data_IF_355027298672
#
_entry.id   IF_355027298672
#
_cell.length_a   1.000
_cell.length_b   1.000
_cell.length_c   1.000
_cell.angle_alpha   90.00
_cell.angle_beta   90.00
_cell.angle_gamma   90.00
#
_symmetry.space_group_name_H-M   'P 1'
#
loop_
_entity.id
_entity.type
_entity.pdbx_description
1 polymer ?
#
# COMPACT_ATOMS: atom_id res chain seq x y z
N UNK A 1 19.11 67.93 -20.29
CA UNK A 1 18.66 67.12 -19.56
C UNK A 1 17.75 66.05 -20.13
N UNK A 2 18.06 65.75 -21.14
CA UNK A 2 17.13 65.29 -22.21
C UNK A 2 18.14 63.18 -21.86
N UNK A 3 19.15 63.38 -21.79
CA UNK A 3 20.02 62.32 -22.09
C UNK A 3 20.20 61.64 -20.48
N UNK A 4 20.02 61.99 -19.30
CA UNK A 4 20.06 61.89 -18.42
C UNK A 4 18.83 61.07 -17.51
N UNK A 5 17.61 61.53 -18.50
CA UNK A 5 16.33 60.94 -18.35
C UNK A 5 16.14 59.63 -19.42
N UNK A 6 16.71 59.03 -20.46
CA UNK A 6 16.62 58.67 -21.06
C UNK A 6 18.00 57.20 -20.62
N UNK A 7 18.57 57.61 -20.28
CA UNK A 7 19.80 56.46 -19.32
C UNK A 7 18.77 55.91 -17.89
N UNK A 8 18.23 57.10 -17.93
CA UNK A 8 17.83 56.04 -16.33
C UNK A 8 16.39 55.24 -16.46
N UNK A 9 15.68 55.59 -17.63
CA UNK A 9 14.30 54.78 -18.56
C UNK A 9 15.05 53.19 -18.92
N UNK A 10 16.30 53.17 -19.49
CA UNK A 10 17.19 52.14 -20.09
C UNK A 10 17.62 51.68 -18.72
N UNK A 11 18.07 52.04 -17.25
CA UNK A 11 18.44 51.64 -16.29
C UNK A 11 17.47 50.78 -15.68
N UNK A 12 15.63 51.36 -15.50
CA UNK A 12 14.79 51.03 -14.81
C UNK A 12 14.29 49.51 -15.60
N UNK A 13 14.53 49.67 -17.11
CA UNK A 13 13.71 48.48 -18.15
C UNK A 13 14.92 47.45 -17.77
N UNK A 14 15.94 47.81 -17.38
CA UNK A 14 17.03 46.67 -16.68
C UNK A 14 17.16 45.60 -15.73
N UNK A 15 16.48 46.78 -14.40
CA UNK A 15 16.12 46.19 -13.45
C UNK A 15 15.17 45.63 -13.68
N UNK A 16 13.95 46.01 -13.94
CA UNK A 16 12.54 44.95 -14.23
C UNK A 16 13.04 43.66 -14.45
N UNK A 17 13.86 43.72 -15.79
CA UNK A 17 14.01 42.06 -16.47
C UNK A 17 14.47 41.71 -15.54
N UNK A 18 15.83 41.90 -14.77
CA UNK A 18 16.11 41.27 -13.97
C UNK A 18 15.68 40.67 -12.90
N UNK A 19 14.99 41.63 -12.29
CA UNK A 19 14.00 41.20 -11.04
C UNK A 19 12.89 40.44 -11.72
N UNK A 20 12.06 40.07 -12.70
CA UNK A 20 11.21 39.28 -13.62
C UNK A 20 12.04 37.70 -13.89
N UNK A 21 13.07 38.30 -14.14
CA UNK A 21 13.80 36.74 -14.24
C UNK A 21 14.13 36.21 -12.88
N UNK A 22 14.88 37.20 -11.87
CA UNK A 22 14.47 36.03 -10.86
C UNK A 22 12.86 35.57 -10.15
N UNK A 23 12.32 35.91 -10.37
CA UNK A 23 10.29 35.90 -9.89
C UNK A 23 10.88 34.50 -11.50
N UNK A 24 10.96 34.08 -12.07
CA UNK A 24 10.98 33.46 -12.93
C UNK A 24 11.62 31.91 -12.38
N UNK A 25 13.33 32.25 -11.62
CA UNK A 25 14.15 31.61 -11.83
C UNK A 25 13.37 30.73 -10.04
N UNK A 26 12.89 31.80 -9.56
CA UNK A 26 12.36 31.10 -7.94
C UNK A 26 11.05 30.19 -8.18
N UNK A 27 10.02 30.53 -8.99
CA UNK A 27 9.42 30.34 -9.49
C UNK A 27 9.68 28.29 -9.99
N UNK A 28 10.78 28.49 -10.64
CA UNK A 28 11.59 26.77 -11.15
C UNK A 28 11.99 26.41 -9.79
N UNK A 29 12.61 26.63 -9.07
CA UNK A 29 13.13 26.23 -8.04
C UNK A 29 11.95 25.46 -6.78
N UNK A 30 10.90 26.99 -6.87
CA UNK A 30 9.24 26.06 -6.30
C UNK A 30 9.32 24.66 -6.45
N UNK A 31 8.81 24.82 -7.93
CA UNK A 31 8.12 23.81 -9.19
C UNK A 31 9.40 22.75 -8.49
N UNK A 32 10.46 22.55 -9.31
CA UNK A 32 11.31 21.74 -8.90
C UNK A 32 11.71 21.05 -7.33
N UNK A 33 11.06 21.58 -6.67
CA UNK A 33 11.18 21.36 -5.23
C UNK A 33 9.91 20.58 -4.76
N UNK A 34 8.69 20.71 -5.98
CA UNK A 34 7.61 19.92 -5.41
C UNK A 34 7.64 18.46 -6.21
N UNK A 35 8.70 18.66 -7.47
CA UNK A 35 8.96 17.63 -8.06
C UNK A 35 9.67 16.79 -7.10
N UNK A 36 10.42 17.05 -6.01
CA UNK A 36 11.79 16.60 -5.32
C UNK A 36 10.77 16.06 -4.24
N UNK A 37 9.53 16.32 -3.79
CA UNK A 37 8.91 15.86 -2.33
C UNK A 37 7.99 15.39 -2.91
N UNK A 38 7.58 15.17 -4.35
CA UNK A 38 6.71 13.72 -4.91
C UNK A 38 7.01 12.52 -4.30
N UNK A 39 6.00 11.63 -3.84
CA UNK A 39 6.70 10.50 -3.86
C UNK A 39 6.91 9.89 -5.37
N UNK A 40 8.15 9.32 -5.13
CA UNK A 40 8.76 8.56 -6.38
C UNK A 40 7.68 7.56 -6.39
N UNK A 41 7.37 7.17 -7.86
CA UNK A 41 6.87 5.99 -8.12
C UNK A 41 7.29 4.59 -7.93
N UNK A 42 6.33 3.17 -7.24
CA UNK A 42 7.23 2.41 -6.34
C UNK A 42 8.13 1.74 -7.98
N UNK A 43 9.05 1.53 -7.80
CA UNK A 43 10.11 0.54 -8.52
C UNK A 43 9.15 -0.96 -8.75
N UNK A 44 9.45 -1.14 -10.14
CA UNK A 44 8.68 -2.55 -10.55
C UNK A 44 9.35 -3.69 -9.38
N UNK A 45 10.20 -4.09 -8.88
CA UNK A 45 11.08 -4.83 -7.59
C UNK A 45 10.11 -4.72 -6.69
N UNK A 46 9.63 -3.39 -6.31
CA UNK A 46 8.71 -2.97 -5.16
C UNK A 46 7.58 -3.51 -5.18
N UNK A 47 6.98 -3.30 -6.26
CA UNK A 47 5.50 -3.98 -6.23
C UNK A 47 5.55 -5.37 -6.19
N UNK A 48 6.62 -6.35 -6.92
CA UNK A 48 6.76 -7.48 -7.13
C UNK A 48 6.88 -8.14 -5.92
N UNK A 49 7.98 -7.69 -4.78
CA UNK A 49 8.11 -8.07 -3.48
C UNK A 49 6.86 -7.73 -2.89
N UNK A 50 6.18 -6.69 -2.88
CA UNK A 50 4.79 -6.78 -1.97
C UNK A 50 3.68 -7.45 -2.58
N UNK A 51 3.77 -8.02 -3.72
CA UNK A 51 2.56 -8.67 -4.08
C UNK A 51 3.04 -10.50 -3.78
N UNK A 52 4.74 -10.51 -3.52
CA UNK A 52 4.60 -11.67 -2.69
C UNK A 52 4.69 -11.89 -1.01
N UNK A 53 5.01 -10.79 -0.73
CA UNK A 53 4.66 -10.55 0.75
C UNK A 53 3.27 -10.96 1.29
N UNK A 54 2.20 -10.00 0.39
CA UNK A 54 1.08 -10.13 0.52
C UNK A 54 0.46 -11.92 0.86
N UNK A 55 1.04 -12.29 -0.45
CA UNK A 55 0.28 -13.77 -1.10
C UNK A 55 1.00 -14.74 0.42
N UNK A 56 2.44 -14.41 0.65
CA UNK A 56 3.06 -15.29 1.97
C UNK A 56 2.11 -14.81 3.07
N UNK A 57 1.62 -13.67 3.68
CA UNK A 57 0.55 -13.36 4.66
C UNK A 57 -0.90 -14.22 4.97
N UNK A 58 -1.30 -13.84 3.58
CA UNK A 58 -2.80 -14.96 2.97
C UNK A 58 -2.31 -16.20 3.64
N UNK A 59 -1.07 -16.59 2.90
CA UNK A 59 -1.09 -18.74 2.90
C UNK A 59 -0.58 -18.60 4.48
N UNK A 60 0.12 -17.84 5.30
CA UNK A 60 0.06 -18.19 6.36
C UNK A 60 -1.01 -18.17 7.56
N UNK A 61 -1.66 -17.08 7.00
CA UNK A 61 -3.58 -16.79 7.64
C UNK A 61 -4.35 -17.79 7.38
N UNK A 62 -3.73 -18.48 6.54
CA UNK A 62 -4.66 -19.85 5.78
C UNK A 62 -4.38 -21.27 6.53
N UNK A 63 -3.15 -21.51 6.78
CA UNK A 63 -2.58 -22.41 7.40
C UNK A 63 -2.57 -22.38 9.28
N UNK A 64 -2.69 -21.28 9.69
CA UNK A 64 -2.74 -21.08 11.02
C UNK A 64 -4.69 -21.39 11.22
N UNK A 65 -4.61 -22.89 11.24
CA UNK A 65 -6.09 -23.47 11.66
C UNK A 65 -6.50 -23.41 12.96
N UNK A 66 -5.88 -23.01 13.79
CA UNK A 66 -6.26 -22.62 15.50
C UNK A 66 -7.50 -22.60 15.94
N UNK A 67 -7.82 -21.34 15.38
CA UNK A 67 -9.46 -20.85 15.68
C UNK A 67 -10.39 -22.13 15.85
N UNK A 68 -10.74 -23.23 14.88
CA UNK A 68 -11.81 -24.23 14.66
C UNK A 68 -11.72 -24.85 16.04
N UNK A 69 -10.16 -25.84 16.25
CA UNK A 69 -10.09 -26.64 17.47
C UNK A 69 -10.30 -25.75 18.71
N UNK A 70 -10.13 -24.57 18.49
CA UNK A 70 -10.24 -23.81 20.16
C UNK A 70 -11.57 -23.50 20.03
N UNK A 71 -12.53 -22.99 19.52
CA UNK A 71 -13.84 -23.10 19.66
C UNK A 71 -14.69 -24.40 19.94
N UNK A 72 -14.13 -25.38 19.06
CA UNK A 72 -14.74 -26.26 19.52
C UNK A 72 -14.66 -26.88 21.04
N UNK A 73 -13.21 -26.86 21.62
CA UNK A 73 -12.63 -27.14 23.10
C UNK A 73 -14.02 -25.96 23.79
N UNK A 74 -14.11 -24.85 23.60
CA UNK A 74 -14.96 -23.82 24.43
C UNK A 74 -15.91 -24.88 24.66
N UNK A 75 -16.56 -25.14 23.40
CA UNK A 75 -18.19 -25.34 23.21
C UNK A 75 -18.07 -26.86 24.01
N UNK A 76 -17.34 -27.66 24.11
CA UNK A 76 -17.03 -29.13 25.33
C UNK A 76 -17.35 -28.59 26.04
N UNK A 77 -16.82 -27.62 26.68
CA UNK A 77 -16.50 -27.34 28.25
C UNK A 77 -17.62 -26.14 28.56
N UNK A 78 -18.79 -26.03 27.83
CA UNK A 78 -20.09 -25.33 28.13
C UNK A 78 -20.69 -25.98 29.63
N UNK A 79 -21.23 -27.42 29.46
CA UNK A 79 -22.33 -28.15 30.24
C UNK A 79 -21.32 -27.83 31.32
N UNK A 80 -19.86 -28.23 31.97
CA UNK A 80 -18.56 -28.67 32.86
C UNK A 80 -18.95 -27.18 33.27
N UNK A 81 -18.60 -25.86 32.78
CA UNK A 81 -18.39 -24.47 33.25
C UNK A 81 -19.69 -24.30 34.17
N UNK A 82 -20.64 -24.26 33.28
CA UNK A 82 -21.97 -24.12 33.87
C UNK A 82 -22.61 -25.23 35.12
N UNK A 83 -21.69 -26.53 35.32
CA UNK A 83 -22.00 -27.15 36.33
C UNK A 83 -21.36 -26.52 37.36
N UNK A 84 -20.37 -25.88 37.42
CA UNK A 84 -19.27 -25.06 38.28
C UNK A 84 -19.39 -23.64 38.55
N UNK A 85 -20.86 -23.18 38.29
CA UNK A 85 -21.17 -22.12 38.80
C UNK A 85 -19.94 -20.89 37.93
N UNK A 86 -19.67 -21.37 36.63
CA UNK A 86 -18.07 -20.30 36.04
C UNK A 86 -18.45 -20.19 35.27
N UNK A 87 -20.08 -19.27 34.59
CA UNK A 87 -20.72 -18.74 33.28
C UNK A 87 -19.95 -18.18 33.32
N UNK A 88 -19.80 -16.86 33.87
CA UNK A 88 -18.69 -15.84 33.39
C UNK A 88 -17.10 -16.19 32.57
N UNK A 89 -16.92 -16.99 33.24
CA UNK A 89 -15.39 -17.72 32.64
C UNK A 89 -15.95 -18.61 31.33
N UNK A 90 -17.12 -18.48 31.10
CA UNK A 90 -17.31 -19.13 29.90
C UNK A 90 -17.78 -18.16 28.54
N UNK A 91 -18.37 -17.08 28.78
CA UNK A 91 -18.82 -16.74 28.02
C UNK A 91 -17.21 -15.28 27.76
N UNK A 92 -16.37 -15.15 28.93
CA UNK A 92 -15.19 -14.82 28.35
C UNK A 92 -14.37 -15.36 27.55
N UNK A 93 -14.28 -17.02 27.72
CA UNK A 93 -13.55 -17.53 26.58
C UNK A 93 -13.91 -17.79 24.97
N UNK A 94 -15.64 -17.78 24.96
CA UNK A 94 -16.37 -17.25 23.83
C UNK A 94 -15.85 -15.98 23.04
N UNK A 95 -15.84 -14.92 23.72
CA UNK A 95 -15.52 -13.75 23.64
C UNK A 95 -14.41 -13.45 23.16
N UNK A 96 -13.18 -14.08 23.86
CA UNK A 96 -11.59 -14.13 23.51
C UNK A 96 -11.10 -15.26 22.15
N UNK A 97 -11.94 -16.22 21.56
CA UNK A 97 -11.82 -16.79 21.15
C UNK A 97 -12.76 -16.05 19.59
N UNK A 98 -13.59 -15.39 19.66
CA UNK A 98 -14.45 -14.49 18.47
C UNK A 98 -13.51 -13.34 17.96
N UNK A 99 -12.87 -12.38 19.02
CA UNK A 99 -12.07 -11.53 18.94
C UNK A 99 -10.87 -11.88 18.05
N UNK A 100 -10.29 -12.89 19.05
CA UNK A 100 -9.01 -13.52 17.86
C UNK A 100 -9.23 -13.91 16.78
N UNK A 101 -10.76 -15.04 16.51
CA UNK A 101 -11.36 -14.55 14.86
C UNK A 101 -11.53 -13.57 14.25
N UNK A 102 -11.89 -12.51 14.73
CA UNK A 102 -12.27 -11.20 13.82
C UNK A 102 -10.69 -10.80 13.66
N UNK A 103 -9.95 -10.89 14.60
CA UNK A 103 -8.65 -10.10 14.33
C UNK A 103 -8.15 -11.25 12.88
N UNK A 104 -7.90 -11.98 12.97
CA UNK A 104 -7.35 -12.98 12.07
C UNK A 104 -8.13 -12.68 10.49
N UNK A 105 -9.52 -12.37 10.58
CA UNK A 105 -10.50 -12.22 9.36
C UNK A 105 -9.90 -10.83 8.92
N UNK A 106 -9.90 -9.94 9.88
CA UNK A 106 -9.47 -8.55 9.69
C UNK A 106 -7.49 -8.41 8.91
N UNK A 107 -6.80 -9.02 9.42
CA UNK A 107 -6.20 -9.37 9.05
C UNK A 107 -5.86 -9.53 7.56
N UNK A 108 -6.65 -11.05 7.18
CA UNK A 108 -6.68 -12.36 5.79
C UNK A 108 -7.63 -10.70 4.86
N UNK A 109 -8.82 -9.92 5.59
CA UNK A 109 -9.11 -8.67 4.40
C UNK A 109 -7.97 -8.10 3.98
N UNK A 110 -7.21 -7.31 5.19
CA UNK A 110 -6.47 -6.11 4.65
C UNK A 110 -4.91 -6.86 3.77
N UNK A 111 -4.77 -7.58 3.93
CA UNK A 111 -3.43 -8.37 2.83
C UNK A 111 -4.29 -8.55 1.96
N UNK A 112 -5.81 -9.35 1.47
CA UNK A 112 -6.34 -9.26 0.20
C UNK A 112 -6.09 -8.22 -0.47
N UNK A 113 -6.85 -6.87 0.30
CA UNK A 113 -7.04 -5.55 -0.15
C UNK A 113 -5.40 -5.14 -0.86
N UNK A 114 -4.76 -5.06 0.24
CA UNK A 114 -3.51 -4.70 -0.43
C UNK A 114 -2.55 -5.38 -1.48
N UNK A 115 -2.92 -6.69 -2.00
CA UNK A 115 -2.69 -7.23 -2.89
C UNK A 115 -3.35 -7.08 -4.01
N UNK A 116 -4.68 -6.68 -4.29
CA UNK A 116 -5.19 -6.11 -5.05
C UNK A 116 -4.46 -4.71 -5.72
N UNK A 117 -4.62 -4.15 -4.87
CA UNK A 117 -4.26 -2.58 -4.43
C UNK A 117 -3.06 -2.92 -5.66
N UNK A 118 -1.51 -3.66 -4.97
CA UNK A 118 -0.62 -3.66 -5.63
C UNK A 118 -0.93 -4.75 -7.49
N UNK A 119 -1.75 -5.36 -7.81
CA UNK A 119 -1.30 -5.76 -9.20
C UNK A 119 -2.36 -4.78 -9.71
N UNK A 120 -2.91 -3.42 -9.42
CA UNK A 120 -3.42 -2.35 -9.79
C UNK A 120 -2.11 -1.23 -10.22
N UNK A 121 -1.14 -1.42 -8.98
CA UNK A 121 -0.03 -0.65 -9.37
C UNK A 121 0.93 -0.65 -10.05
N UNK A 122 1.12 -2.44 -10.11
CA UNK A 122 2.01 -3.24 -11.34
C UNK A 122 1.23 -2.94 -12.89
N UNK A 123 -0.17 -2.91 -12.69
CA UNK A 123 -0.90 -2.43 -13.78
C UNK A 123 -0.56 -0.83 -14.43
N UNK A 124 -0.56 -0.21 -13.47
CA UNK A 124 -0.18 1.26 -13.83
C UNK A 124 0.92 1.43 -14.34
N UNK A 125 2.14 1.09 -13.75
CA UNK A 125 3.62 1.06 -13.62
C UNK A 125 3.70 0.53 -15.38
N UNK A 126 2.87 -0.72 -15.69
CA UNK A 126 3.20 -0.98 -17.05
C UNK A 126 2.40 0.05 -18.16
N UNK A 127 1.43 0.49 -17.83
CA UNK A 127 0.79 1.54 -18.88
C UNK A 127 1.47 2.90 -18.75
N UNK A 128 2.29 3.28 -17.21
CA UNK A 128 3.39 4.58 -17.65
C UNK A 128 4.86 3.91 -18.00
N UNK A 129 4.89 2.74 -18.65
CA UNK A 129 6.48 2.62 -19.43
C UNK A 129 7.40 2.76 -18.25
N UNK A 130 6.65 2.43 -16.64
CA UNK A 130 8.13 2.12 -15.89
C UNK A 130 8.47 0.93 -15.37
N UNK A 131 7.36 -0.12 -16.22
CA UNK A 131 7.80 -1.67 -16.18
C UNK A 131 7.31 -2.24 -17.31
N UNK A 132 8.20 -3.63 -18.09
CA UNK A 132 7.89 -3.79 -19.43
C UNK A 132 6.78 -5.04 -19.17
N UNK A 133 6.28 -5.14 -20.53
CA UNK A 133 5.09 -5.96 -20.33
C UNK A 133 5.78 -7.31 -20.63
N UNK A 134 6.65 -7.64 -21.11
CA UNK A 134 7.31 -9.04 -20.93
C UNK A 134 7.66 -9.58 -19.39
N UNK A 135 8.06 -8.71 -18.74
CA UNK A 135 8.72 -8.99 -17.35
C UNK A 135 7.46 -9.05 -16.59
N UNK A 136 6.21 -9.37 -16.58
CA UNK A 136 4.97 -9.10 -15.91
C UNK A 136 4.76 -10.50 -16.39
N UNK A 137 4.96 -10.73 -17.77
CA UNK A 137 4.42 -12.27 -17.78
C UNK A 137 5.18 -12.70 -17.61
N UNK A 138 6.83 -13.03 -17.43
CA UNK A 138 7.49 -13.67 -16.81
C UNK A 138 7.37 -13.65 -14.88
N UNK A 139 7.09 -12.51 -14.28
CA UNK A 139 6.69 -12.71 -13.07
C UNK A 139 5.57 -13.25 -12.80
N UNK A 140 4.34 -13.46 -13.13
CA UNK A 140 3.43 -14.45 -13.29
C UNK A 140 3.49 -15.65 -13.50
N UNK A 141 4.42 -15.68 -15.05
CA UNK A 141 4.86 -17.20 -14.77
C UNK A 141 5.05 -18.37 -13.33
N UNK A 142 5.80 -17.14 -11.98
CA UNK A 142 6.53 -17.97 -11.07
C UNK A 142 5.14 -18.19 -10.15
N UNK A 143 5.60 -18.73 -8.86
CA UNK A 143 4.89 -19.03 -7.92
C UNK A 143 5.40 -18.36 -6.63
N UNK A 144 4.49 -18.72 -5.40
CA UNK A 144 4.77 -18.17 -3.99
C UNK A 144 4.09 -19.45 -3.45
N UNK A 145 4.98 -20.07 -2.84
CA UNK A 145 4.94 -21.59 -2.33
C UNK A 145 3.94 -22.81 -2.74
N UNK A 146 4.02 -22.35 -4.05
CA UNK A 146 3.05 -23.37 -4.93
C UNK A 146 1.50 -22.43 -4.88
N UNK A 147 1.48 -21.53 -4.68
CA UNK A 147 0.34 -20.90 -5.09
C UNK A 147 0.99 -19.77 -6.98
N UNK A 148 0.39 -19.70 -7.70
CA UNK A 148 0.17 -18.88 -8.90
C UNK A 148 0.27 -17.20 -8.52
N UNK A 149 0.96 -16.86 -8.63
CA UNK A 149 1.40 -15.40 -9.24
C UNK A 149 0.52 -14.30 -10.39
N UNK A 150 -0.06 -15.56 -10.79
CA UNK A 150 -1.61 -14.52 -11.93
C UNK A 150 -2.40 -14.43 -11.35
N UNK A 151 -2.87 -13.35 -11.67
CA UNK A 151 -3.93 -12.67 -10.82
C UNK A 151 -5.23 -13.34 -11.06
N UNK A 152 -5.68 -14.49 -12.20
CA UNK A 152 -6.14 -15.06 -12.56
C UNK A 152 -7.27 -15.61 -11.46
N UNK A 153 -7.06 -15.95 -9.97
CA UNK A 153 -7.36 -16.41 -8.94
C UNK A 153 -8.15 -15.56 -8.36
N UNK A 154 -7.81 -14.17 -8.68
CA UNK A 154 -8.46 -12.97 -8.22
C UNK A 154 -10.22 -12.35 -9.17
N UNK A 155 -9.82 -13.13 -9.99
CA UNK A 155 -11.17 -12.30 -10.98
C UNK A 155 -11.98 -13.39 -11.19
N UNK A 156 -13.25 -13.30 -9.96
CA UNK A 156 -14.80 -13.25 -9.69
C UNK A 156 -15.25 -11.89 -9.20
#
# INVERSE_FOLDING_TARGET
MADKKSQEERENLKKKRREEERKLIDILKYKRSCVRLAPTLPTEEDVQEKIQTFLKEILNIAREDAAQKEFAEIRGSQLKLYAREEAALYRARVENAWLKTNHVKERFCRASEGLAMTYETYNFLILAEGAPHESRANFFAGDVQGLSLDPAFTSD
#
